data_IF_646461711531
#
_entry.id   IF_646461711531
#
_cell.length_a   1.000
_cell.length_b   1.000
_cell.length_c   1.000
_cell.angle_alpha   90.00
_cell.angle_beta   90.00
_cell.angle_gamma   90.00
#
_symmetry.space_group_name_H-M   'P 1'
#
loop_
_entity.id
_entity.type
_entity.pdbx_description
1 polymer ?
#
# COMPACT_ATOMS: atom_id res chain seq x y z
N UNK A 1 9.01 0.63 17.36
CA UNK A 1 9.07 0.30 16.07
C UNK A 1 8.48 1.49 15.40
N UNK A 2 9.00 2.69 14.78
CA UNK A 2 8.37 3.61 14.32
C UNK A 2 7.02 3.46 13.49
N UNK A 3 6.11 4.28 13.10
CA UNK A 3 4.95 3.70 11.38
C UNK A 3 5.83 4.07 10.72
N UNK A 4 6.85 4.92 10.12
CA UNK A 4 7.81 5.02 9.14
C UNK A 4 8.18 3.46 9.02
N UNK A 5 9.18 3.10 9.57
CA UNK A 5 9.99 1.85 9.86
C UNK A 5 9.12 1.04 9.52
N UNK A 6 7.84 0.64 9.24
CA UNK A 6 7.20 -0.56 9.40
C UNK A 6 6.42 -0.05 7.64
N UNK A 7 5.69 0.87 7.44
CA UNK A 7 5.50 1.03 6.26
C UNK A 7 6.46 1.11 5.16
N UNK A 8 8.38 1.24 5.61
CA UNK A 8 9.34 0.91 4.88
C UNK A 8 10.00 -0.12 4.64
N UNK A 9 9.42 -1.47 5.93
CA UNK A 9 9.62 -2.88 5.82
C UNK A 9 8.55 -3.08 5.00
N UNK A 10 7.49 -2.63 4.59
CA UNK A 10 6.59 -3.30 3.53
C UNK A 10 6.74 -3.59 2.74
N UNK A 11 7.20 -1.99 2.22
CA UNK A 11 7.53 -1.70 1.03
C UNK A 11 8.00 -2.28 0.39
N UNK A 12 9.80 -2.45 0.95
CA UNK A 12 10.06 -3.31 0.83
C UNK A 12 10.22 -5.10 0.79
N UNK A 13 9.62 -5.42 1.34
CA UNK A 13 8.70 -6.55 1.19
C UNK A 13 7.63 -6.80 -0.12
N UNK A 14 7.27 -5.87 -0.43
CA UNK A 14 6.40 -6.03 -1.84
C UNK A 14 7.52 -5.59 -3.05
N UNK A 15 8.83 -5.04 -3.00
CA UNK A 15 9.40 -4.88 -3.77
C UNK A 15 10.26 -6.13 -3.92
N UNK A 16 10.73 -6.60 -2.87
CA UNK A 16 11.85 -7.94 -3.05
C UNK A 16 10.87 -9.41 -3.24
N UNK A 17 9.43 -9.03 -3.78
CA UNK A 17 8.55 -10.38 -4.25
C UNK A 17 8.53 -11.09 -2.82
N UNK A 18 8.22 -10.75 -1.65
CA UNK A 18 8.05 -11.59 -0.06
C UNK A 18 6.46 -12.34 -0.78
N UNK A 19 5.71 -11.74 -0.92
CA UNK A 19 4.72 -12.06 -1.30
C UNK A 19 4.05 -12.90 -2.49
N UNK A 20 2.87 -13.65 -2.44
CA UNK A 20 2.50 -13.92 -3.66
C UNK A 20 1.87 -13.27 -4.52
N UNK A 21 2.71 -12.62 -5.67
CA UNK A 21 2.08 -11.56 -6.72
C UNK A 21 2.20 -12.22 -8.31
N UNK A 22 0.90 -11.68 -8.68
CA UNK A 22 0.73 -12.38 -10.35
C UNK A 22 1.64 -11.32 -10.89
N UNK A 23 2.17 -11.71 -12.30
CA UNK A 23 2.74 -11.65 -12.68
C UNK A 23 2.51 -9.73 -13.28
N UNK A 24 1.72 -9.28 -13.73
CA UNK A 24 1.25 -8.32 -13.84
C UNK A 24 1.38 -6.96 -12.69
N UNK A 25 1.25 -7.32 -11.12
CA UNK A 25 1.75 -6.88 -10.49
C UNK A 25 2.80 -6.91 -9.74
N UNK A 26 4.02 -7.88 -10.36
CA UNK A 26 5.29 -8.13 -10.20
C UNK A 26 6.09 -7.10 -10.97
N UNK A 27 5.31 -6.53 -11.90
CA UNK A 27 6.04 -5.15 -12.69
C UNK A 27 5.64 -4.07 -12.33
N UNK A 28 4.34 -3.92 -11.77
CA UNK A 28 4.66 -2.76 -10.83
C UNK A 28 5.01 -2.72 -9.69
N UNK A 29 5.22 -3.72 -8.77
CA UNK A 29 5.63 -3.91 -7.12
C UNK A 29 6.61 -2.84 -6.98
N UNK A 30 7.74 -2.76 -7.83
CA UNK A 30 8.79 -1.90 -7.87
C UNK A 30 8.09 -0.36 -7.62
N UNK A 31 6.92 -0.10 -7.82
CA UNK A 31 6.55 1.23 -7.94
C UNK A 31 5.91 1.98 -6.88
N UNK A 32 5.32 0.83 -5.92
CA UNK A 32 4.80 1.07 -4.81
C UNK A 32 5.21 1.92 -3.75
N UNK A 33 4.61 2.82 -3.13
CA UNK A 33 4.88 4.02 -1.85
C UNK A 33 4.44 3.70 -1.00
N UNK A 34 4.69 3.35 0.21
CA UNK A 34 3.83 3.22 1.58
C UNK A 34 4.26 4.64 2.61
N UNK A 35 3.62 5.29 2.45
CA UNK A 35 3.76 6.64 3.52
C UNK A 35 3.01 6.45 4.86
N UNK A 36 3.58 7.32 5.94
CA UNK A 36 2.97 7.47 7.42
C UNK A 36 2.57 8.66 6.73
N UNK A 37 1.26 9.05 7.29
CA UNK A 37 0.70 10.24 7.32
C UNK A 37 0.05 10.49 8.51
N UNK A 38 0.18 9.92 9.69
CA UNK A 38 0.25 10.20 10.79
C UNK A 38 0.74 11.35 11.18
N UNK A 39 0.21 12.21 12.18
CA UNK A 39 0.97 13.32 12.82
C UNK A 39 1.70 12.59 13.78
N UNK A 40 2.35 11.43 13.85
CA UNK A 40 2.94 10.75 15.38
C UNK A 40 3.59 9.69 14.11
N UNK A 41 4.81 9.22 14.94
CA UNK A 41 5.63 8.01 14.42
C UNK A 41 5.41 7.23 15.47
N UNK A 42 4.57 7.51 16.34
CA UNK A 42 4.29 6.16 17.63
C UNK A 42 2.94 5.26 16.97
N UNK A 43 3.18 4.08 16.94
CA UNK A 43 2.28 3.17 16.37
C UNK A 43 1.13 2.63 17.72
N UNK A 44 0.97 3.59 19.25
CA UNK A 44 0.42 3.83 19.67
C UNK A 44 -0.55 5.18 20.00
N UNK A 45 -0.49 5.88 18.54
CA UNK A 45 -0.94 7.12 18.86
C UNK A 45 -2.50 6.37 18.63
N UNK A 46 -3.39 7.95 18.39
CA UNK A 46 -4.82 7.64 18.68
C UNK A 46 -5.73 7.59 17.02
N UNK A 47 -4.57 8.34 16.23
CA UNK A 47 -5.19 8.46 14.81
C UNK A 47 -4.10 8.07 13.72
N UNK A 48 -3.55 6.89 13.31
CA UNK A 48 -2.85 6.38 12.31
C UNK A 48 -3.41 6.34 11.23
N UNK A 49 -2.66 6.67 10.07
CA UNK A 49 -2.91 7.31 8.88
C UNK A 49 -1.74 6.86 7.83
N UNK A 50 -2.32 5.90 7.15
CA UNK A 50 -1.20 4.97 6.03
C UNK A 50 -1.68 5.06 4.88
N UNK A 51 -0.53 5.75 3.90
CA UNK A 51 -1.02 5.92 2.64
C UNK A 51 -0.18 5.30 1.87
N UNK A 52 -1.03 4.33 0.75
CA UNK A 52 -0.39 3.24 0.01
C UNK A 52 -0.50 4.42 -1.47
N UNK A 53 0.32 4.15 -2.28
CA UNK A 53 0.56 4.94 -3.62
C UNK A 53 1.07 4.06 -4.31
N UNK A 54 0.57 4.03 -5.63
CA UNK A 54 1.02 4.01 -7.02
C UNK A 54 0.76 4.42 -8.24
N UNK A 55 1.98 5.29 -8.46
CA UNK A 55 1.99 6.40 -9.47
C UNK A 55 0.95 7.67 -9.30
N UNK A 56 0.05 8.03 -9.72
CA UNK A 56 -1.05 8.67 -9.38
C UNK A 56 -2.27 8.44 -8.93
N UNK A 57 -2.55 6.79 -8.20
CA UNK A 57 -3.65 6.63 -7.52
C UNK A 57 -2.55 6.06 -5.98
N UNK A 58 -3.80 6.55 -5.14
CA UNK A 58 -4.05 6.07 -3.54
C UNK A 58 -4.41 5.88 -3.10
N UNK A 59 -4.62 4.77 -1.94
CA UNK A 59 -5.68 4.42 -0.77
C UNK A 59 -5.06 5.32 0.47
N UNK A 60 -6.33 5.58 1.27
CA UNK A 60 -5.83 5.90 2.79
C UNK A 60 -6.09 5.13 3.79
N UNK A 61 -5.39 4.48 4.37
CA UNK A 61 -6.08 3.35 5.55
C UNK A 61 -5.60 3.95 6.84
N UNK A 62 -6.95 4.38 7.58
CA UNK A 62 -6.91 4.96 9.58
C UNK A 62 -7.05 3.46 10.09
N UNK A 63 -6.50 3.90 11.31
CA UNK A 63 -6.38 2.68 12.35
C UNK A 63 -6.38 3.32 13.45
N UNK A 64 -7.04 2.71 14.72
CA UNK A 64 -7.01 3.04 15.77
C UNK A 64 -6.03 2.29 16.76
N UNK A 65 -5.53 2.76 17.75
CA UNK A 65 -4.40 1.86 18.76
C UNK A 65 -5.06 0.67 19.28
N UNK A 66 -4.53 -0.01 20.05
CA UNK A 66 -4.90 -1.08 20.65
C UNK A 66 -5.77 -2.17 19.70
N UNK A 67 -5.70 -2.09 18.65
CA UNK A 67 -5.98 -3.60 17.70
C UNK A 67 -4.71 -4.93 18.15
N UNK A 68 -4.84 -5.63 18.45
CA UNK A 68 -3.98 -7.11 18.66
C UNK A 68 -3.59 -7.54 17.27
N UNK A 69 -2.47 -7.31 17.07
CA UNK A 69 -1.53 -7.43 16.15
C UNK A 69 -1.59 -7.08 15.22
N UNK A 70 -1.81 -5.02 15.34
CA UNK A 70 -2.03 -4.30 14.63
C UNK A 70 -1.04 -4.02 13.54
N UNK A 71 0.56 -4.06 13.78
CA UNK A 71 1.44 -4.27 12.61
C UNK A 71 0.95 -5.56 11.62
N UNK A 72 1.09 -6.40 11.79
CA UNK A 72 0.27 -7.32 10.72
C UNK A 72 -0.82 -7.23 10.26
N UNK A 73 -1.77 -6.20 10.88
CA UNK A 73 -3.34 -5.95 10.13
C UNK A 73 -2.81 -4.61 9.25
N UNK A 74 -1.76 -3.89 9.58
CA UNK A 74 -1.40 -2.71 8.51
C UNK A 74 -0.50 -3.24 7.47
N UNK A 75 0.45 -4.74 7.45
CA UNK A 75 0.81 -5.65 6.99
C UNK A 75 -0.54 -5.95 5.86
N UNK A 76 -1.29 -6.37 6.30
CA UNK A 76 -2.40 -7.39 5.43
C UNK A 76 -3.06 -6.51 4.26
N UNK A 77 -3.50 -4.69 5.12
CA UNK A 77 -4.04 -4.09 4.52
C UNK A 77 -3.89 -3.13 3.43
N UNK A 78 -2.21 -3.01 3.74
CA UNK A 78 -1.11 -1.91 2.84
C UNK A 78 -1.16 -3.41 1.47
N UNK A 79 -0.98 -4.88 1.64
CA UNK A 79 -0.80 -5.84 0.75
C UNK A 79 -2.09 -5.59 -0.28
N UNK A 80 -3.58 -5.67 0.61
CA UNK A 80 -4.56 -5.27 -0.26
C UNK A 80 -4.97 -4.54 -1.13
N UNK A 81 -4.55 -3.11 -0.57
CA UNK A 81 -4.47 -1.83 -0.68
C UNK A 81 -3.80 -1.59 -2.24
N UNK A 82 -2.52 -2.54 -2.28
CA UNK A 82 -1.35 -2.68 -3.41
C UNK A 82 -2.19 -3.05 -4.57
N UNK A 83 -2.93 -4.70 -4.21
CA UNK A 83 -3.49 -5.51 -5.33
C UNK A 83 -4.60 -4.76 -5.69
N UNK A 84 -5.59 -4.11 -4.94
CA UNK A 84 -6.65 -3.17 -5.84
C UNK A 84 -6.02 -1.95 -6.70
N UNK A 85 -5.10 -1.41 -6.28
CA UNK A 85 -4.78 -0.07 -7.08
C UNK A 85 -4.02 -0.99 -8.31
N UNK A 86 -3.37 -2.11 -8.46
CA UNK A 86 -2.80 -2.69 -9.84
C UNK A 86 -3.90 -2.66 -10.83
N UNK A 87 -5.60 -3.75 -9.82
CA UNK A 87 -6.45 -4.05 -10.80
C UNK A 87 -7.10 -2.62 -10.93
N UNK A 88 -7.07 -1.54 -10.48
CA UNK A 88 -7.08 -0.25 -10.63
C UNK A 88 -6.71 0.61 -12.13
N UNK A 89 -5.02 0.77 -12.15
CA UNK A 89 -4.28 1.02 -12.77
C UNK A 89 -4.63 0.39 -13.82
N UNK A 90 -4.61 -1.36 -14.22
CA UNK A 90 -4.79 -1.99 -14.96
C UNK A 90 -6.17 -1.27 -15.95
N UNK A 91 -7.32 -1.32 -15.52
CA UNK A 91 -8.66 -0.78 -15.48
C UNK A 91 -8.46 0.40 -16.60
N UNK A 92 -7.54 1.83 -16.00
CA UNK A 92 -7.51 2.94 -16.49
C UNK A 92 -6.64 3.12 -17.92
N UNK A 93 -5.27 2.05 -17.89
CA UNK A 93 -4.77 1.45 -18.99
C UNK A 93 -5.36 0.81 -20.26
N UNK A 94 -6.63 0.00 -19.81
CA UNK A 94 -7.23 -0.89 -21.04
C UNK A 94 -8.01 0.54 -21.33
N UNK A 95 -8.62 1.33 -20.92
CA UNK A 95 -9.89 2.41 -21.06
C UNK A 95 -9.62 3.36 -21.80
N UNK A 96 -7.74 3.70 -22.00
CA UNK A 96 -7.06 4.65 -22.94
C UNK A 96 -6.73 3.82 -24.15
N UNK A 97 -6.78 2.45 -23.80
CA UNK A 97 -6.61 1.67 -25.16
C UNK A 97 -7.47 1.71 -26.41
N UNK A 98 -9.07 1.88 -25.79
CA UNK A 98 -10.53 2.07 -26.32
C UNK A 98 -10.36 3.12 -26.91
N UNK A 99 -10.04 4.45 -26.36
CA UNK A 99 -10.23 5.44 -26.86
C UNK A 99 -9.33 6.33 -27.82
N UNK A 100 -9.01 5.11 -29.12
CA UNK A 100 -8.23 5.89 -30.19
C UNK A 100 -9.66 6.02 -31.26
N UNK A 101 -9.90 7.29 -31.17
CA UNK A 101 -10.34 7.70 -32.72
C UNK A 101 -9.83 8.09 -33.79
#
# INVERSE_FOLDING_TARGET
>A
MKISELCSMIEESIHTGKYPLENQQKNIAKSVKVFNRSDSEDLKCKDIKIEVRIQNLYTLNNYIPNIEHLPGIIEMDILDSFKMLCRRLERISSDKITNID
#
